data_IF_728002963832
#
_entry.id   IF_728002963832
#
_cell.length_a   1.000
_cell.length_b   1.000
_cell.length_c   1.000
_cell.angle_alpha   90.00
_cell.angle_beta   90.00
_cell.angle_gamma   90.00
#
_symmetry.space_group_name_H-M   'P 1'
#
loop_
_entity.id
_entity.type
_entity.pdbx_description
1 polymer ?
#
# COMPACT_ATOMS: atom_id res chain seq x y z
N UNK A 1 5.86 2.28 17.22
CA UNK A 1 5.94 1.08 16.35
C UNK A 1 7.35 2.35 15.16
N UNK A 2 8.14 2.11 15.14
CA UNK A 2 8.67 3.18 13.90
C UNK A 2 8.31 3.26 12.56
N UNK A 3 8.09 4.24 12.00
CA UNK A 3 7.73 4.71 11.10
C UNK A 3 8.61 3.90 9.62
N UNK A 4 8.25 3.44 8.48
CA UNK A 4 8.72 2.56 7.57
C UNK A 4 8.26 3.06 6.49
N UNK A 5 9.11 3.01 5.25
CA UNK A 5 8.55 2.85 3.85
C UNK A 5 8.36 1.99 3.29
N UNK A 6 7.03 1.72 3.05
CA UNK A 6 6.39 0.10 2.43
C UNK A 6 6.00 0.41 0.98
N UNK A 7 6.66 0.01 -0.08
CA UNK A 7 6.31 -0.85 -1.33
C UNK A 7 5.39 -1.29 -1.68
N UNK A 8 4.36 -1.43 -2.21
CA UNK A 8 3.20 -2.65 -2.32
C UNK A 8 3.33 -3.10 -3.99
N UNK A 9 3.26 -3.89 -4.26
CA UNK A 9 3.03 -4.23 -6.05
C UNK A 9 2.00 -4.92 -6.10
N UNK A 10 1.15 -4.19 -6.64
CA UNK A 10 -0.21 -4.59 -7.23
C UNK A 10 -0.99 -4.23 -6.28
N UNK A 11 -2.21 -3.09 -6.79
CA UNK A 11 -3.54 -2.68 -5.61
C UNK A 11 -4.49 -3.36 -5.72
N UNK A 12 -4.64 -5.08 -5.94
CA UNK A 12 -6.08 -5.83 -5.85
C UNK A 12 -6.00 -5.50 -4.45
N UNK A 13 -7.04 -6.12 -4.23
CA UNK A 13 -8.19 -6.34 -3.16
C UNK A 13 -7.12 -6.22 -1.44
N UNK A 14 -6.24 -7.53 -1.68
CA UNK A 14 -5.32 -7.63 -0.85
C UNK A 14 -4.61 -6.46 -0.83
N UNK A 15 -3.52 -6.32 -1.68
CA UNK A 15 -3.02 -5.29 -1.97
C UNK A 15 -2.81 -3.61 -1.00
N UNK A 16 -4.34 -3.59 -1.64
CA UNK A 16 -4.73 -2.32 -1.03
C UNK A 16 -5.45 -2.23 0.55
N UNK A 17 -5.72 -3.52 0.73
CA UNK A 17 -6.28 -3.66 1.84
C UNK A 17 -4.77 -3.64 2.81
N UNK A 18 -3.58 -4.46 2.74
CA UNK A 18 -2.30 -4.09 3.41
C UNK A 18 -1.85 -3.02 3.46
N UNK A 19 -2.24 -2.06 2.52
CA UNK A 19 -1.58 -1.24 2.29
C UNK A 19 -2.44 0.34 3.50
N UNK A 20 -3.96 -0.28 2.99
CA UNK A 20 -4.70 0.80 4.45
C UNK A 20 -4.20 0.30 5.49
N UNK A 21 -3.86 -0.80 6.30
CA UNK A 21 -3.83 -1.26 7.50
C UNK A 21 -2.30 -0.66 7.80
N UNK A 22 -1.00 -0.85 7.15
CA UNK A 22 0.15 -0.41 7.35
C UNK A 22 0.09 1.50 7.06
N UNK A 23 -0.96 2.13 6.66
CA UNK A 23 -1.05 3.56 6.47
C UNK A 23 -1.47 3.92 7.79
N UNK A 24 -2.54 3.41 8.35
CA UNK A 24 -3.28 3.58 9.43
C UNK A 24 -2.01 3.20 10.94
N UNK A 25 -1.40 2.70 10.65
CA UNK A 25 -0.10 2.41 11.31
C UNK A 25 0.68 3.17 11.77
N UNK A 26 0.92 4.19 10.56
CA UNK A 26 1.45 5.56 10.94
C UNK A 26 2.81 5.33 9.56
N UNK A 27 3.17 3.83 8.37
CA UNK A 27 3.96 3.84 7.86
C UNK A 27 3.61 4.71 6.14
N UNK A 28 4.43 4.97 5.72
CA UNK A 28 4.62 5.44 4.27
C UNK A 28 4.95 4.32 3.55
N UNK A 29 3.39 4.35 2.53
CA UNK A 29 3.27 3.43 1.88
C UNK A 29 3.30 3.57 0.27
N UNK A 30 3.83 3.41 -0.26
CA UNK A 30 3.97 3.54 -1.96
C UNK A 30 2.64 2.08 -2.37
N UNK A 31 2.03 2.10 -3.41
CA UNK A 31 0.97 1.37 -3.91
C UNK A 31 1.41 1.82 -5.03
N UNK A 32 1.81 0.22 -5.75
CA UNK A 32 1.83 0.51 -7.44
C UNK A 32 0.65 -0.30 -8.29
N UNK A 33 0.07 -0.34 -9.09
CA UNK A 33 -0.93 -1.00 -9.98
C UNK A 33 -0.11 -1.16 -11.54
N UNK A 34 0.20 -2.46 -12.08
CA UNK A 34 -0.17 -2.16 -13.99
C UNK A 34 -1.26 -1.53 -14.63
N UNK A 35 -2.20 -1.67 -14.13
CA UNK A 35 -3.38 -1.28 -14.65
C UNK A 35 -3.54 0.00 -14.04
N UNK A 36 -3.52 1.49 -14.40
CA UNK A 36 -4.12 2.36 -14.25
C UNK A 36 -5.27 2.86 -13.98
N UNK A 37 -6.43 2.30 -13.51
CA UNK A 37 -7.44 2.38 -13.25
C UNK A 37 -7.61 1.90 -11.62
N UNK A 38 -6.54 1.21 -11.44
CA UNK A 38 -6.75 0.67 -10.07
C UNK A 38 -6.22 1.16 -8.96
N UNK A 39 -5.26 2.50 -9.11
CA UNK A 39 -4.65 3.38 -8.31
C UNK A 39 -4.86 4.66 -8.35
#
# INVERSE_FOLDING_TARGET
MEEQRVGIIGAGAWGTAVAKVLAENGHRVQLWAYEQSVV
#
